data_IF_972943575239
#
_entry.id   IF_972943575239
#
_cell.length_a   1.000
_cell.length_b   1.000
_cell.length_c   1.000
_cell.angle_alpha   90.00
_cell.angle_beta   90.00
_cell.angle_gamma   90.00
#
_symmetry.space_group_name_H-M   'P 1'
#
loop_
_entity.id
_entity.type
_entity.pdbx_description
1 polymer ?
#
# COMPACT_ATOMS: atom_id res chain seq x y z
N UNK A 1 3.16 9.55 10.68
CA UNK A 1 1.93 9.51 11.13
C UNK A 1 1.51 9.00 11.18
N UNK A 2 0.84 8.37 9.68
CA UNK A 2 0.15 7.97 9.25
C UNK A 2 0.05 6.23 10.12
N UNK A 3 1.30 5.31 10.20
CA UNK A 3 1.41 4.38 10.97
C UNK A 3 1.17 4.16 12.01
N UNK A 4 1.16 5.57 12.84
CA UNK A 4 0.42 5.55 14.20
C UNK A 4 -0.93 5.66 13.98
N UNK A 5 -1.60 6.47 13.40
CA UNK A 5 -2.85 5.71 13.31
C UNK A 5 -3.45 4.99 13.03
N UNK A 6 -2.80 3.77 12.02
CA UNK A 6 -2.82 2.50 12.09
C UNK A 6 -2.64 1.56 13.31
N UNK A 7 -1.81 1.98 13.96
CA UNK A 7 -1.82 1.52 15.43
C UNK A 7 -3.05 1.99 16.11
N UNK A 8 -3.64 2.81 16.29
CA UNK A 8 -4.39 3.72 16.81
C UNK A 8 -6.40 3.49 16.80
N UNK A 9 -5.87 2.22 15.85
CA UNK A 9 -6.81 1.70 14.98
C UNK A 9 -6.92 0.44 15.24
N UNK A 10 -6.71 -0.10 16.53
CA UNK A 10 -6.20 -1.73 16.51
C UNK A 10 -5.50 -2.82 15.76
N UNK A 11 -4.82 -1.73 14.91
CA UNK A 11 -3.50 -2.68 13.64
C UNK A 11 -2.50 -3.27 14.64
N UNK A 12 -1.80 -3.99 14.20
CA UNK A 12 -0.22 -4.53 14.81
C UNK A 12 0.41 -4.89 13.79
N UNK A 13 1.43 -3.90 13.27
CA UNK A 13 2.16 -4.37 12.01
C UNK A 13 3.08 -5.92 12.27
N UNK A 14 3.28 -6.05 10.96
CA UNK A 14 3.69 -7.61 10.76
C UNK A 14 5.46 -7.38 10.50
N UNK A 15 5.79 -7.54 9.11
CA UNK A 15 6.92 -7.22 8.50
C UNK A 15 7.24 -6.68 7.61
N UNK A 16 7.58 -5.59 7.04
CA UNK A 16 8.15 -5.66 5.57
C UNK A 16 8.83 -7.16 4.53
N UNK A 17 8.57 -7.08 3.17
CA UNK A 17 9.30 -8.21 2.33
C UNK A 17 10.75 -8.15 2.61
N UNK A 18 11.39 -9.03 2.74
CA UNK A 18 12.38 -9.76 2.49
C UNK A 18 12.84 -10.40 1.25
N UNK A 19 14.19 -9.85 0.87
CA UNK A 19 14.85 -10.87 -0.58
C UNK A 19 15.67 -11.61 -0.42
N UNK A 20 17.01 -11.11 1.26
CA UNK A 20 17.95 -11.74 1.48
C UNK A 20 17.74 -12.45 2.74
N UNK A 21 17.87 -14.07 3.20
CA UNK A 21 18.57 -14.78 1.89
C UNK A 21 17.53 -15.47 1.20
N UNK A 22 16.49 -15.27 1.26
CA UNK A 22 15.28 -16.22 0.46
C UNK A 22 14.07 -14.93 0.94
N UNK A 23 13.62 -14.89 -0.35
CA UNK A 23 12.35 -14.08 -0.47
C UNK A 23 10.81 -14.72 0.54
N UNK A 24 10.49 -13.41 1.20
CA UNK A 24 9.28 -13.70 1.98
C UNK A 24 8.61 -12.57 1.57
N UNK A 25 7.31 -12.41 1.25
CA UNK A 25 6.48 -11.62 1.14
C UNK A 25 5.92 -10.51 2.53
N UNK A 26 5.37 -8.95 2.39
CA UNK A 26 5.17 -8.80 3.53
C UNK A 26 4.00 -8.94 4.14
N UNK A 27 4.22 -9.24 5.34
CA UNK A 27 3.08 -9.89 6.36
C UNK A 27 2.09 -9.15 7.50
N UNK A 28 1.35 -9.28 7.79
CA UNK A 28 0.37 -8.64 8.65
C UNK A 28 -1.04 -8.51 8.84
N UNK A 29 -1.75 -7.51 9.42
CA UNK A 29 -3.02 -7.57 8.88
C UNK A 29 -3.77 -7.00 7.71
N UNK A 30 -4.37 -7.29 7.38
CA UNK A 30 -4.93 -6.56 5.61
C UNK A 30 -5.78 -5.41 6.38
N UNK A 31 -5.34 -4.52 5.44
CA UNK A 31 -6.21 -2.88 5.53
C UNK A 31 -6.60 -2.67 4.12
N UNK A 32 -8.19 -2.50 4.31
CA UNK A 32 -9.04 -2.02 3.66
C UNK A 32 -8.90 -0.67 2.73
N UNK A 33 -8.54 -0.39 1.98
CA UNK A 33 -7.60 0.88 1.24
C UNK A 33 -8.70 1.16 0.19
N UNK A 34 -9.87 2.38 0.65
CA UNK A 34 -10.69 2.83 -0.17
C UNK A 34 -10.43 4.19 -0.67
N UNK A 35 -10.39 4.69 -1.86
CA UNK A 35 -10.32 5.54 -2.25
C UNK A 35 -11.89 6.29 -2.14
N UNK A 36 -12.04 7.76 -2.31
CA UNK A 36 -12.93 8.79 -2.44
C UNK A 36 -12.60 9.63 -2.58
N UNK A 37 -14.07 10.17 -4.15
CA UNK A 37 -13.70 11.57 -4.92
C UNK A 37 -14.98 12.21 -5.07
N UNK A 38 -14.85 13.51 -6.08
CA UNK A 38 -16.33 13.82 -6.11
C UNK A 38 -15.82 13.76 -7.43
N UNK A 39 -17.41 13.12 -8.51
CA UNK A 39 -16.99 12.84 -9.74
C UNK A 39 -17.13 14.29 -10.59
N UNK A 40 -17.84 14.52 -11.97
CA UNK A 40 -18.03 15.71 -12.53
C UNK A 40 -18.90 16.66 -12.07
N UNK A 41 -19.94 15.44 -11.55
CA UNK A 41 -21.51 16.10 -11.34
C UNK A 41 -21.53 16.56 -9.92
N UNK A 42 -20.36 16.58 -9.15
CA UNK A 42 -20.31 16.78 -7.65
C UNK A 42 -20.34 15.44 -6.90
N UNK A 43 -21.00 14.38 -7.39
CA UNK A 43 -21.70 13.25 -6.70
C UNK A 43 -20.33 12.74 -5.85
N UNK A 44 -20.37 12.23 -4.78
CA UNK A 44 -19.51 11.25 -4.02
C UNK A 44 -19.11 9.87 -4.32
N UNK A 45 -18.34 9.29 -4.50
CA UNK A 45 -17.90 8.12 -5.62
C UNK A 45 -16.59 7.75 -4.66
N UNK A 46 -16.89 5.92 -4.26
CA UNK A 46 -16.12 5.33 -3.89
C UNK A 46 -15.70 4.07 -4.35
N UNK A 47 -14.10 3.84 -4.26
CA UNK A 47 -13.97 2.77 -5.07
C UNK A 47 -12.97 1.76 -4.02
N UNK A 48 -12.14 0.96 -3.98
CA UNK A 48 -11.27 -0.13 -3.74
C UNK A 48 -9.78 0.59 -4.45
N UNK A 49 -8.95 0.75 -3.42
CA UNK A 49 -8.17 1.10 -4.46
C UNK A 49 -7.39 -0.07 -5.56
N UNK A 50 -7.71 -1.91 -4.90
CA UNK A 50 -7.00 -2.40 -5.71
C UNK A 50 -8.01 -2.24 -7.43
N UNK A 51 -9.07 -1.71 -7.31
CA UNK A 51 -9.88 -1.26 -8.74
C UNK A 51 -9.30 -0.38 -9.38
N UNK A 52 -8.41 0.70 -8.82
CA UNK A 52 -7.33 1.72 -10.00
C UNK A 52 -6.67 0.54 -10.56
N UNK A 53 -5.84 -0.43 -9.81
CA UNK A 53 -4.90 -0.81 -9.88
C UNK A 53 -4.92 -2.13 -11.05
N UNK A 54 -3.99 -2.13 -12.87
CA UNK A 54 -4.35 -2.92 -13.46
C UNK A 54 -3.20 -4.09 -13.35
N UNK A 55 -3.67 -5.15 -13.26
CA UNK A 55 -2.29 -5.85 -13.73
C UNK A 55 -1.84 -5.70 -15.04
N UNK A 56 -0.84 -5.45 -15.81
CA UNK A 56 -0.54 -5.01 -16.94
C UNK A 56 -0.42 -6.65 -17.90
N UNK A 57 -0.22 -7.57 -17.38
CA UNK A 57 0.18 -9.13 -17.66
C UNK A 57 -1.60 -9.39 -18.37
N UNK A 58 -2.28 -9.77 -16.84
CA UNK A 58 -3.49 -10.27 -17.12
C UNK A 58 -4.79 -9.08 -17.44
N UNK A 59 -4.29 -8.13 -17.53
CA UNK A 59 -5.98 -6.87 -17.52
C UNK A 59 -6.73 -6.94 -16.66
N UNK A 60 -6.39 -7.42 -15.38
CA UNK A 60 -7.37 -7.24 -14.49
C UNK A 60 -6.61 -6.61 -12.96
N UNK A 61 -7.84 -5.95 -12.44
CA UNK A 61 -7.71 -5.32 -11.00
C UNK A 61 -6.85 -6.26 -10.30
N UNK A 62 -5.90 -5.74 -9.27
CA UNK A 62 -5.36 -6.01 -8.29
C UNK A 62 -6.39 -6.79 -7.18
N UNK A 63 -6.30 -8.07 -6.70
CA UNK A 63 -6.94 -9.10 -6.55
C UNK A 63 -6.03 -9.54 -5.04
N UNK A 64 -5.97 -8.35 -4.52
CA UNK A 64 -5.30 -8.87 -3.03
C UNK A 64 -5.07 -7.83 -2.02
N UNK A 65 -5.66 -7.47 -0.74
CA UNK A 65 -5.63 -6.55 0.33
C UNK A 65 -3.93 -6.27 0.26
N UNK A 66 -4.39 -5.20 0.54
CA UNK A 66 -2.87 -3.70 1.26
C UNK A 66 -2.48 -4.71 2.79
N UNK A 67 -1.54 -4.80 3.29
CA UNK A 67 -1.03 -5.31 4.03
C UNK A 67 0.10 -4.49 5.01
N UNK A 68 -0.82 -4.09 6.26
CA UNK A 68 0.19 -3.41 7.07
C UNK A 68 1.27 -4.10 7.66
N UNK A 69 2.56 -4.18 7.06
CA UNK A 69 3.79 -4.41 7.41
C UNK A 69 4.81 -3.82 8.17
N UNK A 70 4.24 -2.27 8.27
CA UNK A 70 5.08 -1.26 9.47
C UNK A 70 5.95 -0.89 8.54
N UNK A 71 7.26 -0.11 8.81
CA UNK A 71 8.24 -0.14 8.69
C UNK A 71 9.26 0.04 9.25
N UNK A 72 10.96 -0.23 8.74
CA UNK A 72 11.68 0.00 9.50
C UNK A 72 12.43 1.57 10.46
N UNK A 73 12.85 0.97 11.58
CA UNK A 73 13.36 2.70 12.19
C UNK A 73 15.08 2.55 12.02
N UNK A 74 15.60 3.18 11.25
CA UNK A 74 16.85 3.44 11.10
C UNK A 74 17.53 3.90 12.19
N UNK A 75 18.89 4.09 12.89
CA UNK A 75 19.40 4.94 13.70
C UNK A 75 20.67 5.43 13.38
N UNK A 76 20.94 6.46 12.81
CA UNK A 76 21.62 7.24 12.52
C UNK A 76 23.08 7.22 13.53
N UNK A 77 24.13 6.57 12.83
CA UNK A 77 25.59 6.17 13.56
C UNK A 77 26.09 7.46 14.48
N UNK A 78 25.92 8.86 13.83
CA UNK A 78 26.71 10.05 14.08
C UNK A 78 25.83 10.43 15.00
N UNK A 79 24.85 10.51 15.14
CA UNK A 79 24.05 11.39 16.29
C UNK A 79 22.91 10.51 16.96
N UNK A 80 22.63 9.59 16.85
CA UNK A 80 21.35 8.45 17.78
C UNK A 80 20.48 8.83 17.13
N UNK A 81 19.49 9.88 16.26
CA UNK A 81 18.74 9.75 15.73
C UNK A 81 17.78 8.87 15.09
N UNK A 82 17.00 8.65 15.04
CA UNK A 82 15.91 7.22 14.57
C UNK A 82 15.01 8.23 13.88
N UNK A 83 14.80 7.01 12.37
CA UNK A 83 14.15 7.52 11.55
C UNK A 83 13.37 6.41 10.91
N UNK A 84 12.07 6.97 10.72
CA UNK A 84 11.23 5.55 10.30
C UNK A 84 10.92 5.49 8.78
N UNK A 85 11.67 4.73 7.80
CA UNK A 85 12.27 4.65 6.59
C UNK A 85 11.02 5.00 5.70
N UNK A 86 9.90 4.79 5.86
CA UNK A 86 8.50 4.82 5.12
C UNK A 86 8.47 6.43 4.96
N UNK A 87 8.97 7.51 5.75
CA UNK A 87 9.06 8.62 5.78
C UNK A 87 9.56 9.13 4.70
N UNK A 88 10.44 8.28 3.68
CA UNK A 88 10.93 8.62 2.82
C UNK A 88 10.29 8.11 1.44
N UNK A 89 9.00 8.04 1.62
CA UNK A 89 7.91 7.47 0.46
C UNK A 89 7.52 6.71 0.36
N UNK A 90 7.90 5.08 1.20
CA UNK A 90 6.80 3.81 0.61
C UNK A 90 5.58 4.07 1.31
N UNK A 91 5.13 4.51 1.40
CA UNK A 91 3.38 4.54 1.89
C UNK A 91 2.83 3.29 2.10
N UNK A 92 2.22 3.68 0.04
CA UNK A 92 1.69 2.33 0.29
C UNK A 92 2.12 2.03 -0.99
N UNK A 93 2.38 0.55 -1.17
CA UNK A 93 3.13 -0.21 -2.38
C UNK A 93 2.49 -1.05 -3.00
N UNK A 94 2.43 -1.03 -4.45
CA UNK A 94 2.24 -2.40 -5.42
C UNK A 94 3.85 -2.72 -5.73
N UNK A 95 4.60 -2.44 -5.54
CA UNK A 95 5.87 -2.85 -6.11
C UNK A 95 6.52 -3.05 -4.48
N UNK A 96 7.24 -4.40 -3.99
CA UNK A 96 7.72 -4.59 -2.58
C UNK A 96 9.26 -3.83 -2.12
N UNK A 97 8.83 -3.16 -1.07
CA UNK A 97 9.75 -2.12 -0.97
C UNK A 97 10.74 -2.79 0.97
N UNK A 98 11.43 -2.92 1.21
CA UNK A 98 11.65 -3.47 2.74
C UNK A 98 11.03 -1.91 3.51
N UNK A 99 10.95 -1.14 2.91
CA UNK A 99 10.76 -0.25 3.86
C UNK A 99 9.32 0.43 4.11
N UNK A 100 8.55 -0.39 3.29
CA UNK A 100 7.21 0.23 2.93
C UNK A 100 5.77 -0.01 4.06
N UNK A 101 5.02 0.92 4.28
CA UNK A 101 3.99 0.54 5.65
C UNK A 101 3.13 0.13 5.19
N UNK A 102 2.49 0.09 3.82
CA UNK A 102 1.61 -0.70 2.99
C UNK A 102 2.50 -1.53 2.14
N UNK A 103 1.97 -3.00 1.70
CA UNK A 103 2.32 -3.59 0.90
C UNK A 103 1.54 -4.71 0.13
N UNK A 104 1.57 -5.35 -0.97
CA UNK A 104 0.95 -6.37 -1.12
C UNK A 104 1.74 -7.93 -0.88
N UNK A 105 0.84 -8.82 -0.48
CA UNK A 105 1.35 -10.09 -0.25
C UNK A 105 1.82 -10.97 -0.84
N UNK A 106 2.11 -10.53 -2.39
CA UNK A 106 2.28 -10.94 -3.76
C UNK A 106 4.04 -10.45 -4.04
N UNK A 107 4.69 -11.67 -4.67
CA UNK A 107 5.88 -10.87 -5.36
C UNK A 107 6.16 -9.88 -6.42
N UNK A 108 6.15 -8.87 -6.41
CA UNK A 108 6.11 -7.31 -6.74
C UNK A 108 7.45 -6.69 -7.03
N UNK A 109 8.51 -6.92 -8.54
CA UNK A 109 9.63 -6.20 -8.22
C UNK A 109 9.64 -4.78 -8.32
N UNK A 110 10.37 -4.25 -7.37
CA UNK A 110 10.54 -3.21 -7.47
C UNK A 110 12.14 -2.17 -8.22
N UNK A 111 12.25 -3.28 -9.25
CA UNK A 111 12.82 -2.61 -10.67
C UNK A 111 11.60 -1.96 -11.42
N UNK A 112 12.52 -0.89 -11.51
CA UNK A 112 11.80 0.11 -12.97
C UNK A 112 11.51 -0.73 -14.17
N UNK A 113 12.53 -1.97 -14.57
CA UNK A 113 12.33 -2.56 -15.37
C UNK A 113 11.40 -3.72 -16.09
N UNK A 114 10.72 -3.81 -14.58
CA UNK A 114 9.94 -5.04 -14.43
C UNK A 114 8.48 -4.34 -13.56
N UNK A 115 7.64 -3.51 -14.26
CA UNK A 115 6.18 -2.73 -13.54
C UNK A 115 5.34 -4.04 -13.66
N UNK A 116 5.07 -4.84 -12.86
CA UNK A 116 3.72 -5.27 -12.84
C UNK A 116 2.13 -5.03 -12.88
N UNK A 117 2.14 -3.64 -12.28
CA UNK A 117 1.36 -2.77 -12.26
C UNK A 117 1.24 -1.46 -13.08
N UNK A 118 0.07 -1.03 -13.17
CA UNK A 118 0.10 0.34 -13.59
C UNK A 118 -1.74 0.79 -13.18
N UNK A 119 -2.33 1.94 -14.04
CA UNK A 119 -3.28 2.53 -14.31
C UNK A 119 -4.47 1.82 -14.78
N UNK A 120 -5.23 1.88 -14.00
CA UNK A 120 -6.55 1.01 -14.70
C UNK A 120 -7.31 2.27 -15.69
N UNK A 121 -7.14 2.58 -16.62
CA UNK A 121 -7.59 3.72 -17.22
C UNK A 121 -9.22 2.92 -17.09
N UNK A 122 -10.00 4.48 -17.40
CA UNK A 122 -11.51 4.61 -17.50
C UNK A 122 -12.03 4.32 -15.80
N UNK A 123 -10.92 4.37 -14.93
CA UNK A 123 -11.72 3.90 -13.31
C UNK A 123 -10.96 4.70 -12.43
N UNK A 124 -9.82 5.38 -13.26
CA UNK A 124 -9.62 6.62 -12.02
C UNK A 124 -10.04 8.14 -12.60
N UNK A 125 -10.48 8.72 -11.74
CA UNK A 125 -10.85 9.82 -12.28
C UNK A 125 -9.71 11.09 -12.94
N UNK A 126 -9.99 11.89 -13.51
CA UNK A 126 -9.37 12.86 -14.14
C UNK A 126 -8.08 13.07 -13.63
N UNK A 127 -7.01 13.88 -13.89
CA UNK A 127 -5.84 14.53 -13.20
C UNK A 127 -6.10 15.20 -12.61
N UNK A 128 -6.08 15.74 -11.44
CA UNK A 128 -5.95 17.02 -10.29
C UNK A 128 -7.27 16.67 -9.74
N UNK A 129 -8.15 15.48 -9.35
CA UNK A 129 -9.10 15.26 -8.97
C UNK A 129 -8.66 14.76 -7.79
N UNK A 130 -9.31 15.72 -6.67
CA UNK A 130 -8.60 15.83 -5.26
C UNK A 130 -9.51 13.98 -4.57
N UNK A 131 -8.46 13.33 -4.21
CA UNK A 131 -8.85 11.55 -3.92
C UNK A 131 -8.50 11.94 -2.22
N UNK A 132 -9.58 11.44 -1.28
CA UNK A 132 -9.23 11.05 -0.24
C UNK A 132 -9.13 9.51 -0.16
N UNK A 133 -7.53 9.11 0.50
CA UNK A 133 -7.41 7.65 0.35
C UNK A 133 -8.26 7.49 2.36
N UNK A 134 -8.78 6.02 2.73
CA UNK A 134 -9.51 5.53 3.48
C UNK A 134 -8.72 4.56 4.07
N UNK A 135 -8.07 4.54 5.15
CA UNK A 135 -7.21 3.24 6.14
C UNK A 135 -8.78 2.91 6.98
N UNK A 136 -8.65 1.44 6.82
CA UNK A 136 -9.78 0.74 7.84
C UNK A 136 -9.22 -0.52 8.23
N UNK A 137 -9.23 -1.45 8.75
CA UNK A 137 -9.19 -2.83 9.03
C UNK A 137 -10.21 -3.11 8.10
N UNK A 138 -9.45 -4.31 7.46
CA UNK A 138 -9.72 -5.21 6.45
C UNK A 138 -11.14 -5.96 7.50
N UNK A 139 -12.59 -6.25 6.62
CA UNK A 139 -12.89 -7.33 7.36
C UNK A 139 -12.18 -8.95 7.36
N UNK A 140 -12.25 -9.67 8.38
CA UNK A 140 -11.80 -11.23 8.46
C UNK A 140 -11.87 -11.31 7.05
N UNK A 141 -11.07 -12.23 6.39
CA UNK A 141 -11.20 -13.45 5.17
C UNK A 141 -12.18 -14.36 5.68
N UNK A 142 -13.28 -14.63 4.83
CA UNK A 142 -14.36 -15.21 4.63
C UNK A 142 -13.88 -16.49 4.74
N UNK A 143 -14.29 -17.82 6.18
CA UNK A 143 -13.52 -19.08 6.11
C UNK A 143 -13.80 -19.65 5.02
#
# INVERSE_FOLDING_TARGET
>A
LVHVALLAIGLEPGHPVQFDPEYAPAEGPAVDVRLRWKDADGAEREARAGDWIRNAETGKPLDVDFIFAGSVFWTDPLDGKEYYQADGGDLICVSNFPTATLDIPIESSQSNDALLFEVFEGRVPPRGTPVEIILAPAPPAAP
#
